data_IF_677602341947
#
_entry.id   IF_677602341947
#
_cell.length_a   1.000
_cell.length_b   1.000
_cell.length_c   1.000
_cell.angle_alpha   90.00
_cell.angle_beta   90.00
_cell.angle_gamma   90.00
#
_symmetry.space_group_name_H-M   'P 1'
#
loop_
_entity.id
_entity.type
_entity.pdbx_description
1 polymer ?
#
# COMPACT_ATOMS: atom_id res chain seq x y z
N UNK A 1 -3.32 -21.02 3.90
CA UNK A 1 -1.56 -21.26 3.81
C UNK A 1 -0.81 -20.93 2.94
N UNK A 2 -1.20 -20.94 1.86
CA UNK A 2 -0.54 -20.60 0.28
C UNK A 2 -0.41 -19.04 0.74
N UNK A 3 -1.13 -18.57 0.89
CA UNK A 3 -1.21 -16.63 0.86
C UNK A 3 -0.65 -16.09 1.69
N UNK A 4 -0.61 -17.00 3.04
CA UNK A 4 0.47 -15.94 3.80
C UNK A 4 2.01 -16.55 3.26
N UNK A 5 1.50 -18.19 3.10
CA UNK A 5 4.00 -17.90 2.72
C UNK A 5 4.24 -17.09 1.28
N UNK A 6 3.24 -16.69 0.37
CA UNK A 6 3.48 -16.08 -0.83
C UNK A 6 3.71 -14.62 -0.02
N UNK A 7 2.77 -14.24 0.55
CA UNK A 7 3.04 -12.93 1.51
C UNK A 7 4.49 -12.33 2.35
N UNK A 8 5.07 -13.92 3.11
CA UNK A 8 6.09 -13.88 3.94
C UNK A 8 7.05 -13.78 2.79
N UNK A 9 6.99 -14.37 1.72
CA UNK A 9 8.05 -14.95 0.78
C UNK A 9 8.58 -13.32 0.08
N UNK A 10 7.36 -12.56 -0.48
CA UNK A 10 7.42 -11.53 -0.86
C UNK A 10 7.61 -10.41 -0.03
N UNK A 11 7.67 -10.68 1.22
CA UNK A 11 8.39 -9.30 2.69
C UNK A 11 9.68 -9.82 2.61
N UNK A 12 10.33 -11.42 2.48
CA UNK A 12 11.87 -11.38 2.63
C UNK A 12 12.89 -10.95 1.75
N UNK A 13 11.96 -10.94 0.15
CA UNK A 13 12.66 -10.49 -0.89
C UNK A 13 12.58 -9.06 -1.00
N UNK A 14 11.68 -8.71 -0.36
CA UNK A 14 11.50 -7.11 -0.55
C UNK A 14 12.81 -6.39 0.51
N UNK A 15 12.58 -6.91 1.57
CA UNK A 15 13.46 -6.64 2.50
C UNK A 15 15.14 -6.97 1.73
N UNK A 16 15.65 -7.78 1.19
CA UNK A 16 16.75 -7.83 0.33
C UNK A 16 17.25 -6.73 -0.41
N UNK A 17 16.19 -6.22 -1.70
CA UNK A 17 15.92 -5.17 -2.28
C UNK A 17 16.25 -4.47 -1.46
N UNK A 18 15.68 -3.85 -0.76
CA UNK A 18 15.99 -2.74 0.53
C UNK A 18 17.11 -2.57 0.86
N UNK A 19 18.11 -3.92 1.40
CA UNK A 19 19.33 -3.27 2.09
C UNK A 19 20.56 -3.55 1.08
N UNK A 20 19.81 -4.41 -0.22
CA UNK A 20 21.13 -3.93 -1.24
C UNK A 20 20.81 -2.80 -2.41
N UNK A 21 20.07 -1.90 -2.09
CA UNK A 21 19.43 -0.69 -3.02
C UNK A 21 19.29 -1.11 -4.32
N UNK A 22 18.26 -2.09 -4.24
CA UNK A 22 18.03 -2.87 -5.81
C UNK A 22 16.61 -2.16 -6.46
N UNK A 23 16.43 -1.02 -6.41
CA UNK A 23 15.21 -0.81 -6.97
C UNK A 23 14.92 -0.39 -8.54
N UNK A 24 16.52 -0.22 -9.09
CA UNK A 24 16.04 0.04 -10.31
C UNK A 24 16.44 -1.06 -11.19
N UNK A 25 16.40 -2.26 -10.68
CA UNK A 25 16.45 -3.71 -11.40
C UNK A 25 14.87 -4.11 -11.53
N UNK A 26 14.05 -3.30 -11.54
CA UNK A 26 12.65 -3.18 -11.74
C UNK A 26 12.12 -2.16 -13.05
N UNK A 27 11.17 -2.61 -13.64
CA UNK A 27 10.81 -2.41 -15.09
C UNK A 27 10.32 -0.64 -14.61
N UNK A 28 10.65 0.25 -15.38
CA UNK A 28 10.51 1.40 -15.35
C UNK A 28 8.97 2.22 -15.04
N UNK A 29 7.68 1.09 -15.65
CA UNK A 29 6.47 1.39 -15.38
C UNK A 29 5.93 1.06 -14.23
N UNK A 30 6.72 -0.48 -14.24
CA UNK A 30 6.28 -0.71 -12.40
C UNK A 30 6.96 -0.06 -11.43
N UNK A 31 8.00 1.07 -11.42
CA UNK A 31 8.35 2.25 -10.92
C UNK A 31 7.60 3.24 -10.84
N UNK A 32 6.86 3.59 -11.58
CA UNK A 32 6.09 4.81 -12.33
C UNK A 32 5.26 4.49 -11.30
N UNK A 33 4.39 3.50 -11.90
CA UNK A 33 2.53 3.43 -11.21
C UNK A 33 2.82 3.09 -9.90
N UNK A 34 3.72 2.24 -9.33
CA UNK A 34 3.63 1.99 -7.78
C UNK A 34 4.04 3.04 -6.93
N UNK A 35 5.45 3.73 -7.29
CA UNK A 35 5.98 5.34 -6.54
C UNK A 35 4.62 6.05 -6.52
N UNK A 36 3.68 6.21 -7.52
CA UNK A 36 2.50 6.89 -7.56
C UNK A 36 1.60 6.20 -6.08
N UNK A 37 1.18 5.26 -6.46
CA UNK A 37 0.31 4.52 -5.26
C UNK A 37 1.14 5.06 -3.71
N UNK A 38 2.65 4.74 -3.81
CA UNK A 38 2.96 4.84 -2.16
C UNK A 38 3.53 6.24 -2.01
N UNK A 39 3.48 7.52 -3.18
CA UNK A 39 3.78 8.86 -2.32
C UNK A 39 2.12 9.28 -2.34
N UNK A 40 0.92 8.34 -2.57
CA UNK A 40 -0.09 8.98 -2.14
C UNK A 40 -0.91 8.32 -0.82
N UNK A 41 -0.30 6.93 -0.48
CA UNK A 41 -0.72 6.37 0.69
C UNK A 41 -1.36 6.72 1.91
N UNK A 42 -0.64 7.77 2.29
CA UNK A 42 -1.42 8.76 3.56
C UNK A 42 -3.02 8.73 3.28
N UNK A 43 -3.26 9.10 1.89
CA UNK A 43 -4.72 9.39 1.90
C UNK A 43 -5.20 8.12 1.10
N UNK A 44 -4.78 7.20 0.68
CA UNK A 44 -5.36 6.29 -0.25
C UNK A 44 -4.93 4.87 0.56
N UNK A 45 -4.83 4.21 1.39
CA UNK A 45 -4.33 2.85 1.93
C UNK A 45 -4.67 2.06 1.35
N UNK A 46 -5.98 2.09 1.03
CA UNK A 46 -7.17 1.11 0.33
C UNK A 46 -6.34 0.59 -0.43
N UNK A 47 -6.15 1.69 -1.53
CA UNK A 47 -5.78 0.68 -2.95
C UNK A 47 -4.31 0.22 -3.09
N UNK A 48 -3.69 0.46 -1.93
CA UNK A 48 -2.27 -0.35 -1.74
C UNK A 48 -2.84 -2.05 -1.52
N UNK A 49 -3.66 -1.80 -0.03
CA UNK A 49 -3.61 -3.10 -0.09
C UNK A 49 -4.67 -3.41 -0.76
N UNK A 50 -5.43 -3.42 -1.50
CA UNK A 50 -6.80 -4.23 -2.09
C UNK A 50 -5.58 -4.78 -3.67
N UNK A 51 -4.58 -3.73 -4.09
CA UNK A 51 -3.87 -4.18 -5.04
C UNK A 51 -3.08 -5.21 -4.22
N UNK A 52 -2.02 -5.53 -3.44
CA UNK A 52 -1.70 -6.52 -2.71
C UNK A 52 -2.46 -7.81 -2.97
N UNK A 53 -3.76 -7.44 -2.70
CA UNK A 53 -5.14 -8.57 -2.75
C UNK A 53 -5.20 -9.23 -3.74
N UNK A 54 -5.25 -8.19 -4.68
CA UNK A 54 -5.10 -8.53 -6.15
C UNK A 54 -3.55 -9.39 -6.83
N UNK A 55 -2.69 -9.00 -6.35
CA UNK A 55 -1.54 -9.85 -6.70
C UNK A 55 -1.13 -10.92 -6.26
N UNK A 56 -1.82 -10.86 -4.89
CA UNK A 56 -1.67 -12.65 -4.17
C UNK A 56 -2.62 -13.17 -4.71
N UNK A 57 -3.85 -12.96 -5.45
CA UNK A 57 -4.76 -13.78 -5.83
C UNK A 57 -4.10 -14.43 -7.53
N UNK A 58 -3.69 -13.40 -8.29
CA UNK A 58 -3.03 -13.60 -9.23
C UNK A 58 -2.04 -14.16 -9.36
N UNK A 59 -0.90 -14.53 -8.49
CA UNK A 59 0.06 -15.51 -7.90
C UNK A 59 -0.57 -16.71 -7.72
N UNK A 60 -1.27 -16.98 -6.92
CA UNK A 60 -2.52 -17.95 -6.37
C UNK A 60 -3.15 -19.06 -8.05
N UNK A 61 -3.57 -18.26 -8.68
CA UNK A 61 -4.57 -18.26 -9.64
C UNK A 61 -4.35 -17.69 -10.74
N UNK A 62 -2.97 -18.20 -11.65
CA UNK A 62 -2.78 -16.88 -13.07
C UNK A 62 -4.29 -17.01 -13.95
N UNK A 63 -4.86 -18.27 -14.11
CA UNK A 63 -5.73 -17.29 -14.89
C UNK A 63 -7.59 -16.37 -14.13
N UNK A 64 -7.07 -16.40 -13.47
CA UNK A 64 -8.20 -14.95 -12.40
C UNK A 64 -7.95 -14.12 -12.91
N UNK A 65 -9.01 -13.21 -13.89
CA UNK A 65 -8.72 -12.02 -13.70
C UNK A 65 -8.87 -11.19 -12.35
N UNK A 66 -8.41 -10.00 -12.22
CA UNK A 66 -8.10 -9.73 -11.15
C UNK A 66 -8.94 -7.93 -10.58
N UNK A 67 -9.35 -7.79 -12.06
CA UNK A 67 -10.27 -6.69 -12.36
C UNK A 67 -11.80 -7.16 -11.58
N UNK A 68 -11.91 -8.47 -11.52
CA UNK A 68 -13.25 -8.76 -11.55
C UNK A 68 -13.07 -9.10 -10.01
N UNK A 69 -13.21 -8.24 -8.90
CA UNK A 69 -12.76 -8.16 -7.61
C UNK A 69 -13.87 -8.60 -6.82
N UNK A 70 -14.97 -9.02 -7.46
CA UNK A 70 -16.35 -9.37 -6.51
C UNK A 70 -17.21 -11.02 -7.01
N UNK A 71 -17.88 -11.48 -5.98
CA UNK A 71 -18.13 -12.48 -6.39
C UNK A 71 -19.65 -12.37 -7.34
N UNK A 72 -20.08 -11.09 -7.19
CA UNK A 72 -21.51 -10.81 -8.57
C UNK A 72 -21.25 -10.41 -9.53
N UNK A 73 -19.52 -10.40 -9.77
CA UNK A 73 -19.56 -10.41 -11.10
C UNK A 73 -19.12 -11.79 -11.86
N UNK A 74 -19.48 -12.26 -12.99
CA UNK A 74 -19.24 -13.09 -13.88
C UNK A 74 -17.79 -14.01 -13.57
N UNK A 75 -17.52 -14.76 -13.14
CA UNK A 75 -15.89 -15.34 -13.12
C UNK A 75 -15.04 -13.99 -12.46
N UNK A 76 -15.90 -13.85 -11.27
CA UNK A 76 -15.03 -12.70 -10.09
C UNK A 76 -14.95 -13.70 -8.79
N UNK A 77 -13.80 -13.03 -8.31
CA UNK A 77 -13.54 -13.79 -6.83
C UNK A 77 -13.92 -12.76 -5.39
N UNK A 78 -13.97 -13.61 -3.85
CA UNK A 78 -14.05 -12.66 -3.43
C UNK A 78 -12.73 -12.11 -3.00
N UNK A 79 -12.44 -11.09 -3.33
CA UNK A 79 -11.10 -10.36 -2.60
C UNK A 79 -11.44 -9.81 -1.35
N UNK A 80 -12.63 -8.96 -0.91
CA UNK A 80 -13.39 -8.91 0.02
C UNK A 80 -12.89 -10.19 1.34
N UNK A 81 -13.09 -11.37 1.40
CA UNK A 81 -12.75 -12.51 2.14
C UNK A 81 -11.45 -12.89 2.23
N UNK A 82 -10.96 -12.37 0.43
CA UNK A 82 -8.75 -12.67 0.89
C UNK A 82 -7.99 -11.53 1.30
N UNK A 83 -8.68 -10.25 1.60
CA UNK A 83 -8.16 -9.20 2.29
C UNK A 83 -8.36 -9.49 3.46
N UNK A 84 -9.59 -10.16 4.60
CA UNK A 84 -10.07 -9.85 5.78
C UNK A 84 -8.57 -11.01 6.37
N UNK A 85 -9.22 -12.08 5.63
CA UNK A 85 -8.19 -13.76 6.20
C UNK A 85 -6.60 -13.33 5.88
N UNK A 86 -5.82 -12.58 5.50
CA UNK A 86 -4.61 -13.12 4.60
C UNK A 86 -3.85 -11.17 4.37
N UNK A 87 -4.47 -10.62 3.83
CA UNK A 87 -3.52 -9.02 3.34
C UNK A 87 -3.82 -8.35 4.37
N UNK A 88 -4.90 -8.07 5.54
CA UNK A 88 -5.12 -7.08 6.64
C UNK A 88 -4.55 -7.49 7.39
N UNK A 89 -4.76 -8.40 7.89
CA UNK A 89 -3.59 -9.01 9.09
C UNK A 89 -2.19 -9.20 8.75
N UNK A 90 -1.77 -9.49 7.39
CA UNK A 90 -0.33 -9.17 6.94
C UNK A 90 0.10 -7.63 7.04
N UNK A 91 -0.97 -6.80 7.00
CA UNK A 91 -0.50 -5.20 6.82
C UNK A 91 -0.12 -4.97 8.51
N UNK A 92 -1.17 -5.12 9.44
CA UNK A 92 -1.31 -5.08 10.22
C UNK A 92 -0.50 -5.17 10.89
N UNK A 93 0.28 -6.43 10.79
CA UNK A 93 1.91 -6.83 11.36
C UNK A 93 2.79 -6.33 10.85
N UNK A 94 2.97 -5.91 9.56
CA UNK A 94 4.03 -5.52 8.80
C UNK A 94 4.20 -3.97 8.66
N UNK A 95 3.12 -3.49 8.29
CA UNK A 95 2.81 -2.15 7.82
C UNK A 95 1.95 -1.34 8.58
N UNK A 96 1.75 -1.36 10.04
CA UNK A 96 0.85 -1.11 10.68
C UNK A 96 0.35 0.63 10.58
N UNK A 97 1.00 1.34 10.32
CA UNK A 97 0.78 2.94 9.74
C UNK A 97 0.00 3.06 8.65
N UNK A 98 0.37 1.88 7.82
CA UNK A 98 -0.18 2.06 6.32
C UNK A 98 -1.77 0.90 6.45
N UNK A 99 -1.68 -0.08 7.48
CA UNK A 99 -2.77 -1.03 7.13
C UNK A 99 -4.13 -0.06 7.61
N UNK A 100 -5.06 -0.61 7.08
CA UNK A 100 -6.53 -0.08 7.01
C UNK A 100 -6.87 -0.92 7.95
N UNK A 101 -7.98 -0.15 9.37
CA UNK A 101 -8.52 -0.42 10.61
C UNK A 101 -9.26 -1.76 10.11
N UNK A 102 -10.02 -1.60 8.94
CA UNK A 102 -11.03 -2.80 8.70
C UNK A 102 -10.54 -3.43 7.02
N UNK A 103 -11.03 -4.22 6.68
CA UNK A 103 -10.69 -4.00 5.06
C UNK A 103 -11.03 -3.48 4.04
N UNK A 104 -9.96 -3.26 3.30
CA UNK A 104 -9.69 -2.18 2.19
C UNK A 104 -11.21 -1.79 1.32
N UNK A 105 -11.64 -3.35 0.96
CA UNK A 105 -12.67 -3.31 0.21
C UNK A 105 -14.28 -2.72 0.69
N UNK A 106 -13.79 -2.28 2.16
CA UNK A 106 -15.04 -2.05 2.94
C UNK A 106 -15.39 0.04 2.12
N UNK A 107 -13.94 0.81 1.90
CA UNK A 107 -13.65 1.72 1.64
C UNK A 107 -14.24 1.87 0.30
N UNK A 108 -15.09 3.17 -0.21
CA UNK A 108 -15.28 4.25 -1.50
C UNK A 108 -14.60 3.25 -2.74
N UNK A 109 -13.81 3.88 -2.61
CA UNK A 109 -12.72 3.22 -3.33
C UNK A 109 -13.12 1.89 -4.07
N UNK A 110 -13.14 1.26 -3.47
CA UNK A 110 -12.62 -0.30 -3.60
C UNK A 110 -14.28 -1.53 -3.34
N UNK A 111 -15.19 -0.67 -2.34
CA UNK A 111 -16.61 -1.74 -3.03
C UNK A 111 -17.59 -1.71 -3.91
N UNK A 112 -17.35 -0.34 -4.52
CA UNK A 112 -18.35 -0.59 -5.86
C UNK A 112 -18.18 -1.60 -6.41
N UNK A 113 -19.36 -1.82 -7.19
CA UNK A 113 -19.20 -2.71 -8.16
C UNK A 113 -19.09 -2.57 -9.74
N UNK A 114 -17.89 -1.72 -9.29
CA UNK A 114 -17.15 -1.42 -10.96
C UNK A 114 -15.60 -1.90 -11.15
N UNK A 115 -16.05 -2.61 -12.62
CA UNK A 115 -14.79 -3.68 -12.91
C UNK A 115 -13.47 -2.41 -12.67
N UNK A 116 -12.31 -3.11 -12.39
CA UNK A 116 -10.96 -2.24 -12.76
C UNK A 116 -10.36 -2.81 -14.22
N UNK A 117 -11.13 -1.97 -14.89
CA UNK A 117 -10.78 -2.19 -16.43
C UNK A 117 -10.07 -0.88 -16.54
N UNK A 118 -9.49 -0.23 -17.45
CA UNK A 118 -9.28 1.06 -18.05
C UNK A 118 -10.61 1.64 -18.16
N UNK A 119 -12.35 1.10 -18.92
CA UNK A 119 -13.02 1.34 -18.97
C UNK A 119 -13.82 2.08 -18.05
N UNK A 120 -14.11 1.01 -17.05
CA UNK A 120 -15.29 1.15 -15.91
C UNK A 120 -14.34 1.52 -14.98
N UNK A 121 -13.07 0.89 -14.40
CA UNK A 121 -12.51 1.79 -13.56
C UNK A 121 -12.55 3.49 -13.08
N UNK A 122 -12.83 3.75 -14.47
CA UNK A 122 -12.85 5.35 -14.19
C UNK A 122 -13.95 5.85 -13.33
N UNK A 123 -14.80 5.15 -13.35
CA UNK A 123 -15.83 5.57 -11.91
C UNK A 123 -15.24 5.70 -11.23
N UNK A 124 -14.28 5.02 -10.53
CA UNK A 124 -13.93 4.88 -9.05
C UNK A 124 -13.93 6.51 -8.55
N UNK A 125 -14.79 6.25 -7.39
CA UNK A 125 -14.63 7.06 -6.35
C UNK A 125 -13.13 7.83 -6.16
N UNK A 126 -12.07 7.79 -7.13
CA UNK A 126 -10.53 8.11 -6.12
C UNK A 126 -10.84 9.19 -7.31
N UNK A 127 -10.25 10.43 -6.00
CA UNK A 127 -10.47 11.55 -6.67
C UNK A 127 -9.16 12.29 -7.07
N UNK A 128 -7.81 11.53 -6.98
CA UNK A 128 -6.91 11.87 -7.96
C UNK A 128 -6.65 10.49 -8.80
N UNK A 129 -6.93 11.52 -10.06
CA UNK A 129 -6.97 10.93 -11.41
C UNK A 129 -5.56 10.49 -11.61
N UNK A 130 -4.29 10.80 -11.04
CA UNK A 130 -2.81 10.09 -11.43
C UNK A 130 -3.06 8.61 -10.66
N UNK A 131 -3.33 8.76 -9.48
CA UNK A 131 -3.31 7.52 -8.78
C UNK A 131 -4.44 6.62 -8.53
N UNK A 132 -5.84 7.13 -9.51
CA UNK A 132 -6.30 6.05 -10.13
C UNK A 132 -5.93 5.38 -11.21
N UNK A 133 -5.25 6.34 -11.96
CA UNK A 133 -4.85 5.52 -13.32
C UNK A 133 -3.63 4.71 -13.19
N UNK A 134 -2.62 5.04 -12.21
CA UNK A 134 -1.75 4.09 -11.98
C UNK A 134 -2.14 2.86 -11.30
N UNK A 135 -3.06 2.83 -10.77
CA UNK A 135 -4.52 1.60 -9.74
C UNK A 135 -4.28 0.78 -11.26
N UNK A 136 -5.42 0.88 -12.12
CA UNK A 136 -6.17 0.55 -13.08
C UNK A 136 -4.37 0.22 -14.27
N UNK A 137 -3.43 1.06 -14.47
CA UNK A 137 -2.62 0.57 -15.25
C UNK A 137 -1.39 -0.56 -15.01
N UNK A 138 -1.89 -0.83 -13.26
CA UNK A 138 -1.03 -1.69 -13.02
C UNK A 138 -1.47 -2.90 -13.03
N UNK A 139 -2.96 -3.33 -13.26
CA UNK A 139 -4.13 -4.53 -13.52
C UNK A 139 -4.00 -4.52 -14.76
N UNK A 140 -4.35 -3.75 -15.73
CA UNK A 140 -4.10 -3.72 -16.96
C UNK A 140 -2.62 -4.68 -17.55
N UNK A 141 -1.92 -3.99 -17.02
CA UNK A 141 -0.13 -4.46 -17.15
C UNK A 141 -0.51 -6.04 -16.88
N UNK A 142 -1.15 -6.57 -15.81
CA UNK A 142 -0.95 -7.68 -15.36
C UNK A 142 -1.46 -8.95 -16.19
N UNK A 143 -3.02 -8.19 -16.69
CA UNK A 143 -4.08 -8.43 -17.18
C UNK A 143 -3.87 -9.34 -18.60
N UNK A 144 -3.33 -7.74 -19.41
CA UNK A 144 -3.75 -7.92 -20.89
C UNK A 144 -2.02 -8.08 -21.13
N UNK A 145 -0.83 -7.19 -20.37
CA UNK A 145 0.42 -7.63 -20.97
C UNK A 145 1.25 -8.22 -20.20
N UNK A 146 0.58 -9.22 -19.46
CA UNK A 146 0.66 -10.42 -18.95
C UNK A 146 2.08 -10.44 -17.78
N UNK A 147 2.41 -9.50 -17.38
CA UNK A 147 3.38 -8.78 -16.44
C UNK A 147 3.42 -9.81 -15.19
N UNK A 148 4.76 -10.33 -14.86
CA UNK A 148 4.57 -11.22 -13.76
C UNK A 148 4.20 -10.09 -12.38
N UNK A 149 3.19 -10.38 -11.84
CA UNK A 149 2.67 -10.23 -10.64
C UNK A 149 3.37 -9.97 -9.53
N UNK A 150 4.99 -10.99 -9.45
CA UNK A 150 5.95 -11.20 -7.91
C UNK A 150 6.32 -9.52 -8.39
N UNK A 151 6.43 -9.14 -9.74
CA UNK A 151 7.27 -8.25 -9.64
C UNK A 151 6.74 -7.04 -8.92
N UNK A 152 5.65 -6.89 -9.12
CA UNK A 152 4.90 -5.43 -8.39
C UNK A 152 4.85 -6.05 -6.71
N UNK A 153 4.44 -7.08 -6.65
CA UNK A 153 4.14 -7.56 -4.89
C UNK A 153 5.67 -7.35 -4.37
N UNK A 154 7.09 -7.63 -4.99
CA UNK A 154 8.25 -7.26 -4.45
C UNK A 154 8.60 -5.90 -4.00
N UNK A 155 8.29 -5.13 -5.69
CA UNK A 155 8.64 -3.66 -5.57
C UNK A 155 7.54 -2.81 -4.80
N UNK A 156 5.89 -3.18 -4.42
CA UNK A 156 5.56 -2.34 -3.71
C UNK A 156 5.69 -2.22 -2.55
N UNK A 157 6.33 -3.90 -1.84
CA UNK A 157 6.89 -4.44 -0.13
C UNK A 157 8.34 -3.20 -0.13
N UNK A 158 9.10 -3.18 -0.81
CA UNK A 158 10.07 -3.10 -0.57
C UNK A 158 9.94 -1.22 -0.41
N UNK A 159 9.35 -0.18 -1.50
CA UNK A 159 8.94 0.91 -1.00
C UNK A 159 8.08 1.19 0.05
N UNK A 160 7.44 -0.01 0.67
CA UNK A 160 6.31 -0.01 2.08
C UNK A 160 7.73 0.32 3.28
N UNK A 161 8.56 -1.25 2.91
CA UNK A 161 9.64 -1.27 4.07
C UNK A 161 10.58 -0.06 4.03
N UNK A 162 10.88 0.54 2.61
CA UNK A 162 11.61 1.75 3.03
C UNK A 162 11.10 3.11 3.38
N UNK A 163 9.66 3.09 3.45
CA UNK A 163 8.69 4.49 3.62
C UNK A 163 8.53 4.03 5.36
N UNK A 164 8.32 2.89 5.69
CA UNK A 164 8.61 2.14 7.25
C UNK A 164 10.15 3.07 7.83
N UNK A 165 10.80 2.76 7.36
CA UNK A 165 12.36 2.88 7.68
C UNK A 165 12.65 4.50 7.71
N UNK A 166 11.77 5.33 6.71
CA UNK A 166 11.96 6.47 6.95
C UNK A 166 11.07 6.96 7.91
N UNK A 167 9.76 6.90 8.00
CA UNK A 167 9.28 7.54 9.17
C UNK A 167 9.59 6.92 10.99
N UNK A 168 10.28 5.66 11.02
CA UNK A 168 10.53 5.64 11.84
C UNK A 168 12.31 6.46 12.55
N UNK A 169 13.08 6.55 11.35
CA UNK A 169 13.88 7.75 11.42
C UNK A 169 13.68 8.74 11.98
N UNK A 170 12.20 9.17 11.50
CA UNK A 170 11.82 10.65 12.18
C UNK A 170 11.36 10.83 13.12
N UNK A 171 10.52 9.58 13.49
CA UNK A 171 9.98 9.65 15.13
C UNK A 171 11.11 9.34 15.43
N UNK A 172 12.48 8.63 15.59
CA UNK A 172 13.46 8.35 16.15
C UNK A 172 14.28 9.94 16.36
N UNK A 173 14.21 10.81 15.66
CA UNK A 173 14.84 12.06 15.70
C UNK A 173 13.92 13.43 16.48
N UNK A 174 12.53 13.17 16.25
CA UNK A 174 11.63 13.71 16.76
C UNK A 174 11.74 13.22 18.56
N UNK A 175 11.88 12.38 18.77
CA UNK A 175 12.20 12.03 20.35
C UNK A 175 13.19 12.51 20.56
N UNK A 176 14.29 12.46 19.88
CA UNK A 176 15.67 12.41 20.54
C UNK A 176 15.91 14.31 21.09
N UNK A 177 15.56 14.94 19.78
CA UNK A 177 14.84 16.38 19.92
C UNK A 177 14.06 17.09 20.95
N UNK A 178 12.94 15.97 21.50
CA UNK A 178 11.74 15.92 22.61
C UNK A 178 12.88 15.92 23.86
N UNK A 179 14.12 14.87 23.67
CA UNK A 179 14.58 14.97 24.96
C UNK A 179 15.56 15.85 25.50
N UNK A 180 15.84 16.56 24.16
CA UNK A 180 16.87 17.77 24.47
C UNK A 180 16.09 19.26 25.12
N UNK A 181 14.64 19.20 24.44
CA UNK A 181 14.15 19.75 24.73
C UNK A 181 13.81 19.46 26.31
N UNK A 182 13.94 19.73 27.12
CA UNK A 182 14.02 18.89 28.70
C UNK A 182 12.52 19.17 28.90
N UNK A 183 11.95 18.32 29.40
CA UNK A 183 10.14 17.80 29.22
C UNK A 183 9.45 18.87 29.21
N UNK A 184 8.67 19.11 28.39
CA UNK A 184 7.58 20.04 28.06
C UNK A 184 6.80 20.87 29.39
N UNK A 185 6.78 21.15 30.54
CA UNK A 185 6.55 21.84 31.48
C UNK A 185 5.96 22.44 31.26
N UNK A 186 5.34 22.73 31.96
CA UNK A 186 4.18 23.76 32.74
C UNK A 186 4.66 25.33 32.52
N UNK A 187 5.83 24.76 33.08
CA UNK A 187 6.33 26.30 33.69
C UNK A 187 7.50 26.87 32.13
N UNK A 188 7.77 25.67 31.51
CA UNK A 188 8.58 26.13 30.28
C UNK A 188 7.25 26.66 29.39
N UNK A 189 6.54 26.39 29.15
CA UNK A 189 5.66 26.91 28.33
C UNK A 189 5.40 28.35 28.50
N UNK A 190 4.85 28.56 30.04
CA UNK A 190 4.33 30.01 30.97
C UNK A 190 5.60 30.55 30.49
N UNK A 191 7.02 30.47 30.42
CA UNK A 191 8.08 30.75 30.40
C UNK A 191 8.02 31.32 28.78
N UNK A 192 7.83 30.41 28.10
CA UNK A 192 8.07 30.74 26.35
C UNK A 192 6.56 31.71 26.16
N UNK A 193 5.85 31.94 26.90
CA UNK A 193 4.50 32.70 26.35
C UNK A 193 4.49 34.06 26.69
N UNK A 194 5.41 33.99 28.25
CA UNK A 194 5.76 35.64 28.82
C UNK A 194 6.82 36.17 27.61
N UNK A 195 7.79 35.09 27.46
CA UNK A 195 8.71 36.24 26.62
C UNK A 195 8.00 36.63 25.29
N UNK A 196 7.29 36.17 24.73
CA UNK A 196 6.78 36.37 23.11
C UNK A 196 5.35 37.09 23.64
N UNK A 197 5.24 37.88 24.27
CA UNK A 197 4.07 38.57 24.93
C UNK A 197 4.51 40.01 25.64
N UNK A 198 5.77 39.99 25.73
CA UNK A 198 6.45 41.12 27.00
C UNK A 198 7.33 41.71 25.22
#
# INVERSE_FOLDING_TARGET
MKENQILEQAYKKAEIIVKRNQFNTFNEIIRKDIDVLIDNIGKNKSLVSALTTSLVKKIIEPKQDIRLHRTDFESGYSARSLDTKFTSPFFKKYFPKYANKESAFLTLATREQIKWTKEDGMALKVRNTALKNSFLNILEQIEIYQRKPEDYLYYLFAKLIQLSLYDEMILQKAAKQTQNIGTLNINLILEMLQKHFA
#
